data_IF_617117929017
#
_entry.id   IF_617117929017
#
_cell.length_a   1.000
_cell.length_b   1.000
_cell.length_c   1.000
_cell.angle_alpha   90.00
_cell.angle_beta   90.00
_cell.angle_gamma   90.00
#
_symmetry.space_group_name_H-M   'P 1'
#
loop_
_entity.id
_entity.type
_entity.pdbx_description
1 polymer ?
#
# COMPACT_ATOMS: atom_id res chain seq x y z
N UNK A 1 -17.91 -13.60 10.74
CA UNK A 1 -16.71 -12.71 9.86
C UNK A 1 -16.24 -11.87 10.79
N UNK A 2 -15.63 -11.19 11.71
CA UNK A 2 -14.68 -10.54 12.44
C UNK A 2 -14.27 -9.12 11.60
N UNK A 3 -15.04 -7.56 11.72
CA UNK A 3 -15.08 -6.32 11.39
C UNK A 3 -13.37 -6.27 11.46
N UNK A 4 -12.61 -6.51 12.15
CA UNK A 4 -11.27 -6.48 12.37
C UNK A 4 -10.59 -7.59 11.28
N UNK A 5 -10.80 -8.79 10.97
CA UNK A 5 -10.40 -9.25 9.91
C UNK A 5 -10.51 -8.60 8.72
N UNK A 6 -12.01 -8.53 8.08
CA UNK A 6 -12.27 -7.93 6.77
C UNK A 6 -11.16 -5.94 6.86
N UNK A 7 -11.09 -5.55 7.79
CA UNK A 7 -10.18 -4.47 7.80
C UNK A 7 -8.88 -4.84 7.29
N UNK A 8 -8.21 -5.90 7.73
CA UNK A 8 -6.87 -6.66 7.23
C UNK A 8 -6.57 -7.20 5.92
N UNK A 9 -7.84 -7.94 5.87
CA UNK A 9 -7.82 -8.13 4.19
C UNK A 9 -7.75 -7.06 3.49
N UNK A 10 -8.53 -6.23 3.37
CA UNK A 10 -8.74 -5.15 2.83
C UNK A 10 -7.67 -4.16 2.37
N UNK A 11 -6.98 -3.66 3.83
CA UNK A 11 -5.99 -3.31 3.63
C UNK A 11 -4.74 -4.24 2.58
N UNK A 12 -4.65 -5.49 2.83
CA UNK A 12 -3.37 -6.15 2.64
C UNK A 12 -4.00 -5.74 0.72
N UNK A 13 -5.34 -5.97 0.63
CA UNK A 13 -5.74 -5.35 -1.16
C UNK A 13 -4.99 -4.01 -1.60
N UNK A 14 -5.34 -3.25 -0.78
CA UNK A 14 -5.44 -1.63 -1.20
C UNK A 14 -3.80 -1.78 -1.40
N UNK A 15 -2.27 -2.80 -0.57
CA UNK A 15 -1.39 -2.31 -0.62
C UNK A 15 -0.52 -2.93 -1.93
N UNK A 16 -1.34 -4.36 -2.33
CA UNK A 16 -1.16 -4.91 -3.55
C UNK A 16 -1.42 -3.96 -5.10
N UNK A 17 -2.76 -3.98 -5.10
CA UNK A 17 -3.12 -3.02 -5.72
C UNK A 17 -2.40 -1.59 -6.07
N UNK A 18 -2.07 -0.37 -5.04
CA UNK A 18 -1.26 0.56 -4.96
C UNK A 18 0.45 0.29 -5.62
N UNK A 19 1.07 -1.26 -5.39
CA UNK A 19 2.14 -1.50 -5.65
C UNK A 19 2.07 -1.55 -7.05
N UNK A 20 1.64 -2.48 -7.71
CA UNK A 20 1.17 -2.91 -9.30
C UNK A 20 1.10 -1.68 -9.79
N UNK A 21 0.30 -0.61 -9.24
CA UNK A 21 0.08 0.53 -10.05
C UNK A 21 1.56 1.52 -9.86
N UNK A 22 2.26 1.33 -8.45
CA UNK A 22 3.20 2.19 -8.79
C UNK A 22 4.52 1.26 -9.86
N UNK A 23 4.62 0.08 -9.72
CA UNK A 23 5.62 -0.62 -10.72
C UNK A 23 4.94 -0.10 -12.60
N UNK A 24 3.49 -0.15 -13.04
CA UNK A 24 3.34 0.24 -13.93
C UNK A 24 3.90 1.80 -14.03
N UNK A 25 3.32 2.67 -13.38
CA UNK A 25 3.90 4.45 -13.79
C UNK A 25 5.44 4.11 -13.75
N UNK A 26 6.23 3.43 -12.68
CA UNK A 26 7.63 3.33 -12.80
C UNK A 26 8.32 2.31 -14.25
N UNK A 27 7.47 1.35 -15.08
CA UNK A 27 8.13 0.81 -16.23
C UNK A 27 7.45 2.66 -17.22
N UNK A 28 6.62 2.82 -17.24
CA UNK A 28 5.93 3.74 -18.15
C UNK A 28 7.01 4.89 -18.35
N UNK A 29 7.72 5.10 -16.80
CA UNK A 29 8.00 6.39 -16.54
C UNK A 29 9.84 6.66 -16.19
N UNK A 30 10.00 5.01 -17.17
CA UNK A 30 11.63 3.97 -16.97
C UNK A 30 12.78 5.56 -16.60
N UNK A 31 12.29 6.70 -17.35
CA UNK A 31 13.85 7.72 -16.85
C UNK A 31 13.09 8.95 -16.02
N UNK A 32 12.51 9.09 -15.57
CA UNK A 32 11.68 9.89 -15.03
C UNK A 32 10.70 9.94 -14.06
N UNK A 33 11.34 10.58 -12.80
CA UNK A 33 10.28 10.40 -11.40
C UNK A 33 9.23 11.54 -11.51
N UNK A 34 8.02 11.07 -12.14
CA UNK A 34 7.05 11.94 -11.62
C UNK A 34 6.14 12.08 -10.59
N UNK A 35 5.80 13.03 -10.52
CA UNK A 35 4.74 13.64 -9.01
C UNK A 35 4.04 12.34 -9.03
N UNK A 36 3.39 11.60 -9.44
CA UNK A 36 2.21 10.58 -9.85
C UNK A 36 3.80 9.30 -8.91
N UNK A 37 4.32 9.21 -9.61
CA UNK A 37 4.92 7.86 -8.94
C UNK A 37 5.74 8.35 -7.64
N UNK A 38 5.92 9.62 -7.28
CA UNK A 38 6.19 9.95 -6.10
C UNK A 38 5.14 10.24 -4.74
N UNK A 39 3.81 10.53 -5.35
CA UNK A 39 2.37 10.72 -4.88
C UNK A 39 2.05 9.10 -4.20
N UNK A 40 2.32 8.10 -5.61
CA UNK A 40 1.97 6.61 -5.23
C UNK A 40 2.79 5.67 -4.32
N UNK A 41 4.28 6.20 -4.39
CA UNK A 41 4.93 5.30 -3.31
C UNK A 41 4.66 6.11 -1.89
N UNK A 42 4.57 7.62 -2.14
CA UNK A 42 4.28 7.76 -0.60
C UNK A 42 2.68 7.42 -0.05
N UNK A 43 1.70 7.12 -0.88
CA UNK A 43 0.58 6.63 -0.55
C UNK A 43 0.57 4.65 -0.03
N UNK A 44 1.34 4.47 -0.44
CA UNK A 44 2.06 2.56 -0.45
C UNK A 44 2.52 2.40 1.02
N UNK A 45 3.82 3.29 0.78
CA UNK A 45 4.35 3.66 2.68
C UNK A 45 3.34 3.79 3.43
N UNK A 46 2.34 4.73 3.55
CA UNK A 46 1.38 4.74 4.50
C UNK A 46 0.68 3.29 4.37
N UNK A 47 -0.22 2.80 3.57
CA UNK A 47 -0.77 1.67 3.97
C UNK A 47 0.20 0.83 4.37
N UNK A 48 1.47 0.60 4.06
CA UNK A 48 2.53 -0.55 4.69
C UNK A 48 2.38 -0.15 6.40
N UNK A 49 2.32 0.99 6.76
CA UNK A 49 2.62 1.24 7.93
C UNK A 49 1.70 0.84 8.86
N UNK A 50 0.27 1.72 7.88
CA UNK A 50 -0.96 0.90 8.64
C UNK A 50 -1.28 -0.06 9.05
N UNK A 51 -0.50 -0.89 7.98
CA UNK A 51 -0.77 -2.42 8.14
C UNK A 51 -0.07 -3.33 9.48
N UNK A 52 1.49 -2.43 9.35
CA UNK A 52 2.03 -3.33 10.53
C UNK A 52 1.18 -2.73 11.97
N UNK A 53 0.50 -1.18 11.96
CA UNK A 53 0.08 -1.22 13.29
C UNK A 53 -1.18 -1.91 13.29
N UNK A 54 -1.70 -2.58 12.37
CA UNK A 54 -3.23 -3.47 12.68
C UNK A 54 -2.06 -4.75 13.24
N UNK A 55 -1.33 -4.98 12.81
CA UNK A 55 -0.81 -6.40 12.91
C UNK A 55 0.04 -6.44 14.49
N UNK A 56 0.63 -5.30 14.80
CA UNK A 56 1.14 -4.82 16.28
C UNK A 56 0.24 -4.81 17.24
N UNK A 57 -1.15 -4.58 16.81
CA UNK A 57 -2.16 -4.52 17.85
C UNK A 57 -3.18 -6.03 18.38
N UNK A 58 -2.83 -6.91 17.42
CA UNK A 58 -3.09 -8.21 17.13
C UNK A 58 -2.25 -9.05 17.85
N UNK A 59 -0.83 -9.13 18.27
CA UNK A 59 0.04 -9.26 19.41
C UNK A 59 0.16 -9.35 20.87
N UNK A 60 -1.12 -8.40 21.34
CA UNK A 60 -1.41 -7.81 22.64
C UNK A 60 -2.88 -8.19 23.02
#
# INVERSE_FOLDING_TARGET
MNIRGLKKQRLKRDIEETREKLNVLVDQNALDITEEVLDTSQRLDILIVNYYCILAKEDK
#
